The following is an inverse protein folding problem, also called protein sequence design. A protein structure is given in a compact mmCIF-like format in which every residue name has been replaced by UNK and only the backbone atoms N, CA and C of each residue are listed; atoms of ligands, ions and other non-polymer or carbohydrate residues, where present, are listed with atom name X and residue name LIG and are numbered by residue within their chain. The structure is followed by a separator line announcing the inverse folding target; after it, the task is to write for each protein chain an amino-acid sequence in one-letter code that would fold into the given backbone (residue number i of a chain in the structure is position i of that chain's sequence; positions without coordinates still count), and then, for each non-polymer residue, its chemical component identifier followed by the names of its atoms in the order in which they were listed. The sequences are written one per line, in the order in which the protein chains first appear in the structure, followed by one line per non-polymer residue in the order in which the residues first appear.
data_IF_232142034523
#
_entry.id   IF_232142034523
#
_cell.length_a   1.000
_cell.length_b   1.000
_cell.length_c   1.000
_cell.angle_alpha   90.00
_cell.angle_beta   90.00
_cell.angle_gamma   90.00
#
_symmetry.space_group_name_H-M   'P 1'
#
loop_
_entity.id
_entity.type
_entity.pdbx_description
1 polymer ?
#
# COMPACT_ATOMS: atom_id res chain seq x y z
N UNK A 1 16.05 -1.08 3.46
CA UNK A 1 14.79 -0.87 3.85
C UNK A 1 13.35 -1.69 3.10
N UNK A 2 12.78 -2.75 3.88
CA UNK A 2 11.25 -2.93 3.41
C UNK A 2 10.72 -2.60 3.66
N UNK A 3 9.63 -2.52 2.92
CA UNK A 3 8.19 -2.14 2.76
C UNK A 3 6.93 -2.71 2.60
N UNK A 4 5.89 -2.87 3.32
CA UNK A 4 5.19 -4.02 3.54
C UNK A 4 3.53 -3.06 3.03
N UNK A 5 2.49 -4.18 2.93
CA UNK A 5 1.28 -3.75 2.85
C UNK A 5 0.39 -4.53 3.93
N UNK A 6 -0.33 -3.76 4.65
CA UNK A 6 -1.18 -4.13 5.67
C UNK A 6 -2.67 -3.97 4.91
N UNK A 7 -4.07 -4.52 5.15
CA UNK A 7 -4.82 -4.26 5.11
C UNK A 7 -6.08 -5.54 4.47
N UNK A 8 -6.52 -5.12 3.73
CA UNK A 8 -7.71 -5.75 3.46
C UNK A 8 -7.38 -5.99 1.97
N UNK A 9 -6.25 -7.06 1.29
CA UNK A 9 -5.62 -6.84 0.74
C UNK A 9 -5.00 -8.45 0.38
N UNK A 10 -5.15 -8.70 -0.67
CA UNK A 10 -4.32 -10.61 -0.61
C UNK A 10 -4.71 -11.32 0.34
N UNK A 11 -5.68 -11.25 0.86
CA UNK A 11 -5.69 -11.92 1.86
C UNK A 11 -5.34 -11.68 3.73
N UNK A 12 -4.75 -10.69 3.84
CA UNK A 12 -4.29 -10.46 5.02
C UNK A 12 -4.80 -9.94 6.01
N UNK A 13 -6.16 -9.77 5.88
CA UNK A 13 -6.90 -9.53 7.00
C UNK A 13 -6.05 -8.37 7.60
N UNK A 14 -5.49 -7.09 8.04
CA UNK A 14 -5.46 -6.24 9.04
C UNK A 14 -4.38 -6.80 9.62
N UNK A 15 -3.39 -7.94 9.36
CA UNK A 15 -2.24 -8.34 10.16
C UNK A 15 -1.16 -8.35 10.39
N UNK A 16 -0.58 -7.27 11.04
CA UNK A 16 0.31 -6.61 10.59
C UNK A 16 1.87 -7.59 10.99
N UNK A 17 1.47 -8.74 11.58
CA UNK A 17 2.60 -9.00 11.68
C UNK A 17 2.99 -10.38 10.57
N UNK A 18 1.91 -10.38 9.55
CA UNK A 18 2.02 -11.53 8.27
C UNK A 18 1.68 -9.90 7.46
N UNK A 19 2.20 -9.05 7.56
CA UNK A 19 2.20 -7.93 6.47
C UNK A 19 3.20 -8.56 4.98
N UNK A 20 2.38 -8.18 4.10
CA UNK A 20 2.84 -8.43 2.73
C UNK A 20 4.16 -7.56 2.09
N UNK A 21 5.18 -8.58 1.90
CA UNK A 21 6.13 -7.33 1.50
C UNK A 21 6.32 -7.09 0.00
N UNK A 22 6.23 -5.95 0.02
CA UNK A 22 6.44 -5.71 -1.29
C UNK A 22 7.85 -5.61 -2.14
N UNK A 23 8.06 -5.52 -3.55
CA UNK A 23 9.06 -5.70 -4.00
C UNK A 23 9.77 -4.66 -4.24
N UNK A 24 11.10 -4.50 -3.50
CA UNK A 24 12.01 -3.12 -4.23
C UNK A 24 12.16 -3.06 -5.63
N UNK A 25 11.89 -2.25 -6.34
CA UNK A 25 12.44 -1.87 -7.86
C UNK A 25 14.09 -1.13 -8.24
N UNK A 26 13.97 0.16 -7.34
CA UNK A 26 14.72 1.11 -7.16
C UNK A 26 15.04 1.17 -6.01
N UNK A 27 15.72 2.53 -5.66
CA UNK A 27 16.04 3.23 -4.32
C UNK A 27 14.65 4.27 -3.83
N UNK A 28 14.08 3.61 -3.25
CA UNK A 28 12.72 4.21 -2.74
C UNK A 28 11.63 3.77 -2.82
N UNK A 29 11.67 2.96 -4.34
CA UNK A 29 10.42 2.21 -4.86
C UNK A 29 9.95 1.12 -4.86
N UNK A 30 8.79 0.28 -4.44
CA UNK A 30 8.49 -0.77 -4.58
C UNK A 30 7.09 -1.12 -5.08
N UNK A 31 7.31 -2.41 -5.57
CA UNK A 31 5.35 -3.13 -6.16
C UNK A 31 4.90 -3.97 -5.88
N UNK A 32 4.28 -4.16 -5.99
CA UNK A 32 3.00 -5.38 -5.81
C UNK A 32 2.12 -5.63 -6.45
N UNK A 33 2.29 -6.87 -7.22
CA UNK A 33 1.29 -7.26 -8.12
C UNK A 33 0.27 -8.25 -7.50
N UNK A 34 -1.06 -7.95 -7.65
CA UNK A 34 -2.16 -8.72 -7.10
C UNK A 34 -3.79 -8.42 -7.83
N UNK A 35 -4.50 -9.12 -7.24
CA UNK A 35 -5.91 -9.00 -7.69
C UNK A 35 -6.19 -8.23 -6.85
N UNK A 36 -7.19 -7.33 -7.29
CA UNK A 36 -7.75 -6.35 -6.01
C UNK A 36 -9.37 -6.42 -6.01
N UNK A 37 -10.18 -6.36 -5.23
CA UNK A 37 -11.51 -6.72 -5.09
C UNK A 37 -12.11 -5.12 -4.59
N UNK A 38 -13.28 -4.70 -5.02
CA UNK A 38 -14.04 -3.53 -4.73
C UNK A 38 -13.77 -3.02 -3.51
N UNK A 39 -13.35 -3.80 -2.46
CA UNK A 39 -13.37 -3.49 -0.95
C UNK A 39 -11.72 -3.47 -0.57
N UNK A 40 -11.01 -3.41 -1.18
CA UNK A 40 -10.02 -3.33 -1.16
C UNK A 40 -9.41 -1.92 -0.11
N UNK A 41 -8.58 -2.11 1.01
CA UNK A 41 -8.40 -0.89 1.69
C UNK A 41 -6.87 -1.22 2.54
N UNK A 42 -5.98 -0.61 2.57
CA UNK A 42 -4.86 -1.10 3.17
C UNK A 42 -3.68 0.42 3.46
N UNK A 43 -2.62 -0.32 4.26
CA UNK A 43 -1.87 1.04 4.37
C UNK A 43 -0.49 0.51 4.06
N UNK A 44 0.55 1.19 3.88
CA UNK A 44 2.02 0.75 3.74
C UNK A 44 2.88 1.07 5.29
N UNK A 45 3.37 -0.47 5.58
CA UNK A 45 4.30 -0.09 6.86
C UNK A 45 5.30 -0.43 6.71
N UNK A 46 6.44 -0.05 7.45
CA UNK A 46 8.11 -0.33 6.96
C UNK A 46 8.46 -1.33 8.05
N UNK A 47 7.61 -2.01 9.07
CA UNK A 47 8.16 -3.14 9.65
C UNK A 47 6.83 -3.76 9.99
N UNK A 48 6.87 -5.17 10.46
CA UNK A 48 5.55 -5.99 10.38
C UNK A 48 5.22 -5.97 12.02
N UNK A 49 4.47 -4.60 11.78
CA UNK A 49 4.03 -4.07 13.37
C UNK A 49 3.18 -2.47 13.22
N UNK A 50 2.51 -2.65 13.67
CA UNK A 50 1.96 -0.79 13.59
C UNK A 50 2.30 0.35 14.43
N UNK A 51 2.93 0.93 13.97
CA UNK A 51 3.15 2.37 14.96
C UNK A 51 4.00 3.35 14.80
N UNK A 52 5.00 2.39 14.24
CA UNK A 52 6.79 3.47 13.96
C UNK A 52 6.53 3.80 12.67
N UNK A 53 6.82 3.23 11.84
CA UNK A 53 6.86 3.91 9.95
C UNK A 53 5.48 3.40 9.07
N UNK A 54 4.87 3.83 9.20
CA UNK A 54 3.39 4.09 8.50
C UNK A 54 3.03 5.14 7.92
N UNK A 55 2.84 4.97 6.52
CA UNK A 55 2.21 5.69 5.14
C UNK A 55 0.83 5.53 5.02
N UNK A 56 0.21 6.46 5.35
CA UNK A 56 -1.35 6.53 4.72
C UNK A 56 -2.05 7.45 3.95
N UNK A 57 -2.74 7.63 3.47
CA UNK A 57 -3.31 8.45 1.96
C UNK A 57 -3.14 9.90 2.80
N UNK A 58 -2.31 10.75 2.53
CA UNK A 58 -2.69 12.35 2.74
C UNK A 58 -3.99 12.69 1.66
N UNK A 59 -3.93 12.58 0.58
CA UNK A 59 -4.82 13.17 -0.43
C UNK A 59 -4.60 11.48 -1.83
N UNK A 60 -5.54 11.55 -2.52
CA UNK A 60 -5.70 10.88 -4.12
C UNK A 60 -7.32 10.35 -4.24
N UNK A 61 -7.81 10.01 -5.13
CA UNK A 61 -8.98 9.07 -5.80
C UNK A 61 -8.78 7.79 -5.82
N UNK A 62 -7.95 7.11 -4.76
CA UNK A 62 -7.91 5.60 -4.86
C UNK A 62 -7.02 5.23 -6.23
N UNK A 63 -6.83 5.57 -7.56
CA UNK A 63 -5.60 4.90 -7.98
C UNK A 63 -4.55 5.33 -8.16
N UNK A 64 -4.17 6.97 -7.22
CA UNK A 64 -3.10 7.34 -7.49
C UNK A 64 -3.42 8.63 -6.18
N UNK A 65 -1.73 8.89 -5.43
CA UNK A 65 -2.08 9.76 -4.63
C UNK A 65 -0.64 9.97 -3.69
N UNK A 66 -1.07 10.97 -2.46
CA UNK A 66 0.20 11.16 -1.83
C UNK A 66 -0.03 10.46 -1.04
N UNK A 67 0.89 10.02 0.08
CA UNK A 67 1.19 8.99 0.78
C UNK A 67 1.90 10.06 2.08
N UNK A 68 1.96 9.98 3.40
CA UNK A 68 2.37 10.70 4.70
C UNK A 68 3.22 9.62 5.55
N UNK A 69 4.03 10.12 6.55
CA UNK A 69 4.33 8.84 7.46
C UNK A 69 3.86 9.44 8.68
N UNK A 70 2.59 8.75 8.86
CA UNK A 70 1.77 8.92 9.88
C UNK A 70 0.64 7.78 9.79
N UNK A 71 0.68 7.16 11.04
CA UNK A 71 -0.40 6.11 11.63
C UNK A 71 -1.57 6.67 11.21
N UNK A 72 -2.03 8.08 11.67
CA UNK A 72 -3.13 8.92 11.63
C UNK A 72 -3.43 9.22 10.59
N UNK A 73 -2.79 9.20 9.28
CA UNK A 73 -3.45 9.61 8.07
C UNK A 73 -4.56 8.46 7.62
N UNK A 74 -5.43 8.78 7.00
CA UNK A 74 -5.98 7.89 5.89
C UNK A 74 -6.08 6.52 5.78
N UNK A 75 -6.45 5.35 5.77
CA UNK A 75 -6.05 3.71 4.92
C UNK A 75 -6.32 4.17 3.25
N UNK A 76 -5.54 3.89 2.58
CA UNK A 76 -5.71 4.14 0.87
C UNK A 76 -7.01 3.20 0.65
N UNK A 77 -7.56 3.30 -0.15
CA UNK A 77 -9.44 2.92 -0.42
C UNK A 77 -9.13 2.55 -1.80
N UNK A 78 -9.41 1.63 -2.16
CA UNK A 78 -9.08 1.93 -3.93
C UNK A 78 -10.21 0.49 -4.40
N UNK A 79 -11.32 0.70 -5.69
CA UNK A 79 -12.30 0.04 -5.80
C UNK A 79 -11.51 -0.96 -7.02
N UNK A 80 -11.11 -2.23 -6.84
CA UNK A 80 -11.22 -2.91 -7.72
C UNK A 80 -12.29 -3.80 -7.93
N UNK A 81 -11.77 -4.67 -9.68
CA UNK A 81 -12.46 -5.28 -10.60
C UNK A 81 -12.02 -6.50 -10.61
N UNK A 82 -11.27 -6.68 -9.41
CA UNK A 82 -10.95 -8.33 -9.41
C UNK A 82 -9.98 -9.26 -10.57
N UNK A 83 -9.48 -8.22 -10.95
CA UNK A 83 -8.35 -8.26 -12.20
C UNK A 83 -7.26 -7.83 -11.40
N UNK A 84 -6.08 -8.31 -12.14
CA UNK A 84 -4.77 -8.20 -11.71
C UNK A 84 -4.23 -6.49 -11.60
N UNK A 85 -3.58 -6.00 -10.88
CA UNK A 85 -3.05 -4.21 -10.40
C UNK A 85 -1.70 -4.51 -9.92
N UNK A 86 -0.82 -3.34 -10.04
CA UNK A 86 0.17 -3.19 -9.70
C UNK A 86 0.15 -2.27 -9.02
N UNK A 87 0.84 -2.25 -7.19
CA UNK A 87 0.66 -0.74 -6.99
C UNK A 87 1.80 -0.65 -6.70
N UNK A 88 2.12 0.15 -6.94
CA UNK A 88 3.57 0.86 -7.04
C UNK A 88 3.86 2.20 -5.95
N UNK A 89 4.92 2.03 -4.97
CA UNK A 89 4.90 2.94 -3.96
C UNK A 89 6.47 3.46 -4.24
N UNK A 90 6.15 5.25 -3.92
CA UNK A 90 7.67 5.66 -4.36
C UNK A 90 7.78 6.43 -3.25
N UNK A 91 8.55 6.09 -2.33
CA UNK A 91 8.74 6.44 -0.81
C UNK A 91 9.50 8.30 -0.69
N UNK A 92 10.25 8.03 -1.62
CA UNK A 92 10.81 9.44 -2.10
C UNK A 92 10.57 10.76 -2.05
N UNK A 93 9.30 10.24 -3.01
CA UNK A 93 8.16 11.61 -3.66
C UNK A 93 7.38 11.30 -2.87
N UNK A 94 7.14 10.34 -1.85
CA UNK A 94 5.61 10.48 -1.31
C UNK A 94 4.56 10.25 -2.15
N UNK A 95 4.65 9.42 -2.84
CA UNK A 95 3.30 8.89 -3.87
C UNK A 95 3.09 7.23 -3.92
N UNK A 96 2.01 7.13 -4.36
CA UNK A 96 1.53 5.72 -5.03
C UNK A 96 0.69 5.71 -6.12
N UNK A 97 0.40 4.62 -6.68
CA UNK A 97 -0.04 4.55 -8.00
C UNK A 97 -0.72 2.92 -7.98
N UNK A 98 -1.74 2.55 -8.46
CA UNK A 98 -2.33 1.80 -8.65
C UNK A 98 -2.82 1.17 -10.20
N UNK A 99 -2.15 0.33 -10.95
CA UNK A 99 -3.02 0.52 -12.21
C UNK A 99 -3.02 -1.27 -12.59
N UNK A 100 -4.01 -0.82 -13.35
CA UNK A 100 -4.20 -2.98 -14.20
C UNK A 100 -3.75 -3.05 -14.93
N UNK A 101 -3.43 -4.43 -14.77
CA UNK A 101 -2.55 -4.70 -15.55
C UNK A 101 -2.81 -6.06 -16.94
#
# INVERSE_FOLDING_TARGET
AEVYLVGNIAGNGWDATNAISMTKVSNGVYEFVSTLASNTEFKIIGQKSFGSLDWGNISGDGNSGFIGPKGDNGNIKFVGDGSSYKITVNLKAGVYTIKKQ
#
